data_IF_196862617868
#
_entry.id   IF_196862617868
#
_cell.length_a   1.000
_cell.length_b   1.000
_cell.length_c   1.000
_cell.angle_alpha   90.00
_cell.angle_beta   90.00
_cell.angle_gamma   90.00
#
_symmetry.space_group_name_H-M   'P 1'
#
loop_
_entity.id
_entity.type
_entity.pdbx_description
1 polymer ?
#
# COMPACT_ATOMS: atom_id res chain seq x y z
N UNK A 1 25.42 1.69 10.70
CA UNK A 1 24.50 1.68 9.33
C UNK A 1 24.55 3.19 9.10
N UNK A 2 24.24 2.80 7.45
CA UNK A 2 23.61 3.94 6.81
C UNK A 2 22.28 4.91 7.39
N UNK A 3 21.86 5.84 7.36
CA UNK A 3 20.77 6.71 7.88
C UNK A 3 19.59 5.88 6.86
N UNK A 4 18.01 5.48 7.47
CA UNK A 4 17.32 4.71 6.88
C UNK A 4 17.00 5.65 5.67
N UNK A 5 16.40 5.00 4.33
CA UNK A 5 16.05 5.92 3.49
C UNK A 5 15.18 6.92 3.54
N UNK A 6 13.54 6.14 4.31
CA UNK A 6 12.67 6.99 4.15
C UNK A 6 12.69 8.40 4.83
N UNK A 7 14.02 8.82 5.63
CA UNK A 7 13.94 10.28 6.00
C UNK A 7 14.22 11.07 4.61
N UNK A 8 15.32 10.17 3.66
CA UNK A 8 15.39 11.74 2.32
C UNK A 8 14.35 10.98 1.38
N UNK A 9 12.82 10.44 1.54
CA UNK A 9 12.77 9.60 0.24
C UNK A 9 10.77 10.55 0.23
N UNK A 10 10.77 11.14 -0.90
CA UNK A 10 8.73 11.63 -0.88
C UNK A 10 8.15 10.29 -0.14
N UNK A 11 6.83 11.08 0.69
CA UNK A 11 6.02 10.22 1.05
C UNK A 11 4.83 9.94 0.12
N UNK A 12 4.20 9.36 0.72
CA UNK A 12 2.80 9.10 -0.27
C UNK A 12 1.82 9.94 -0.78
N UNK A 13 2.07 11.62 -0.27
CA UNK A 13 1.41 12.78 -0.73
C UNK A 13 2.31 13.26 -1.98
N UNK A 14 3.28 12.49 -2.24
CA UNK A 14 4.56 12.74 -3.71
C UNK A 14 3.92 11.81 -4.84
N UNK A 15 3.09 10.58 -4.29
CA UNK A 15 2.33 10.23 -5.83
C UNK A 15 1.65 10.71 -6.51
N UNK A 16 2.03 10.36 -7.59
CA UNK A 16 1.14 11.64 -8.90
C UNK A 16 0.76 10.30 -10.11
N UNK A 17 -0.35 10.46 -10.67
CA UNK A 17 -0.47 9.67 -11.73
C UNK A 17 0.32 9.97 -13.11
N UNK A 18 0.40 9.04 -13.55
CA UNK A 18 1.22 9.05 -14.79
C UNK A 18 1.20 10.53 -15.98
N UNK A 19 2.08 11.73 -15.61
CA UNK A 19 1.70 12.78 -16.59
C UNK A 19 3.19 13.46 -16.85
N UNK A 20 3.95 12.02 -16.90
CA UNK A 20 5.92 12.44 -17.04
C UNK A 20 5.55 12.38 -18.72
N UNK A 21 6.42 13.51 -19.13
CA UNK A 21 6.42 13.47 -20.92
C UNK A 21 7.41 12.51 -21.75
N UNK A 22 8.35 12.21 -20.85
CA UNK A 22 8.95 11.25 -21.58
C UNK A 22 9.05 9.91 -19.99
N UNK A 23 9.93 8.71 -20.69
CA UNK A 23 10.44 7.35 -20.24
C UNK A 23 12.04 7.94 -19.64
N UNK A 24 12.81 7.91 -18.72
CA UNK A 24 13.91 8.41 -18.07
C UNK A 24 14.39 6.89 -17.95
N UNK A 25 15.30 6.76 -18.28
CA UNK A 25 16.69 6.18 -18.85
C UNK A 25 17.33 5.78 -16.92
N UNK A 26 17.13 4.62 -16.52
CA UNK A 26 17.58 4.34 -14.50
C UNK A 26 18.88 3.82 -14.81
N UNK A 27 18.93 2.83 -15.69
CA UNK A 27 20.12 1.73 -16.14
C UNK A 27 19.99 1.69 -17.97
N UNK A 28 21.27 0.80 -18.13
CA UNK A 28 21.04 0.46 -19.52
C UNK A 28 20.33 -0.20 -19.98
N UNK A 29 19.32 0.36 -21.15
CA UNK A 29 18.04 -0.29 -21.77
C UNK A 29 17.08 -0.61 -20.62
N UNK A 30 16.94 0.07 -19.41
CA UNK A 30 16.04 -0.14 -18.49
C UNK A 30 15.30 1.62 -18.57
N UNK A 31 14.13 1.52 -18.87
CA UNK A 31 13.37 2.56 -18.61
C UNK A 31 12.43 2.83 -17.99
N UNK A 32 11.96 4.15 -17.61
CA UNK A 32 10.95 3.85 -16.03
C UNK A 32 10.16 5.17 -16.62
N UNK A 33 8.97 4.69 -16.86
CA UNK A 33 7.76 5.67 -16.94
C UNK A 33 6.70 5.81 -15.72
N UNK A 34 6.88 7.16 -15.26
CA UNK A 34 6.24 6.99 -13.80
C UNK A 34 4.69 7.04 -13.39
N UNK A 35 4.36 6.82 -12.45
CA UNK A 35 2.69 6.39 -12.09
C UNK A 35 2.30 6.89 -11.10
N UNK A 36 0.88 6.09 -10.69
CA UNK A 36 0.43 5.91 -9.42
C UNK A 36 1.24 4.29 -8.74
N UNK A 37 1.82 3.59 -9.48
CA UNK A 37 3.26 2.54 -10.03
C UNK A 37 3.28 2.77 -10.91
N UNK A 38 5.18 3.04 -11.44
CA UNK A 38 5.79 3.02 -11.77
C UNK A 38 5.47 1.50 -13.19
N UNK A 39 6.13 2.21 -14.30
CA UNK A 39 5.96 0.82 -15.45
C UNK A 39 7.51 1.23 -16.16
N UNK A 40 7.84 -0.27 -16.49
CA UNK A 40 8.85 0.02 -16.51
C UNK A 40 9.43 -0.85 -18.45
N UNK A 41 9.78 -0.41 -18.99
CA UNK A 41 10.50 -1.03 -20.51
C UNK A 41 12.37 -1.36 -20.10
N UNK A 42 12.20 -2.21 -20.42
CA UNK A 42 12.98 -3.25 -20.75
C UNK A 42 13.52 -3.36 -22.19
N UNK A 43 14.53 -2.72 -23.08
CA UNK A 43 14.70 -3.26 -24.44
C UNK A 43 15.80 -4.57 -24.56
N UNK A 44 15.28 -4.98 -25.68
CA UNK A 44 15.86 -6.18 -26.27
C UNK A 44 16.22 -6.53 -27.46
N UNK A 45 16.89 -7.36 -28.33
CA UNK A 45 17.13 -7.27 -29.50
C UNK A 45 15.54 -8.45 -29.88
N UNK A 46 14.97 -8.76 -29.31
CA UNK A 46 13.71 -9.51 -29.62
C UNK A 46 12.81 -9.46 -29.58
N UNK A 47 12.37 -7.90 -29.31
CA UNK A 47 10.91 -7.16 -28.90
C UNK A 47 11.00 -6.40 -27.30
N UNK A 48 9.97 -5.75 -26.76
CA UNK A 48 9.86 -5.14 -25.85
C UNK A 48 9.60 -5.99 -24.60
N UNK A 49 10.36 -6.21 -23.37
CA UNK A 49 9.53 -6.41 -22.22
C UNK A 49 9.23 -5.52 -21.06
N UNK A 50 7.99 -4.99 -20.89
CA UNK A 50 7.06 -3.85 -19.80
C UNK A 50 6.63 -4.77 -18.68
N UNK A 51 7.22 -4.17 -17.98
CA UNK A 51 6.97 -4.30 -16.32
C UNK A 51 5.45 -3.39 -16.00
N UNK A 52 4.61 -3.72 -15.41
CA UNK A 52 3.63 -3.10 -15.04
C UNK A 52 2.88 -2.15 -15.88
N UNK A 53 1.78 -2.11 -15.78
CA UNK A 53 0.92 -1.30 -16.60
C UNK A 53 0.21 0.31 -16.26
N UNK A 54 0.41 0.50 -15.09
CA UNK A 54 -0.28 1.56 -14.44
C UNK A 54 -2.04 1.81 -14.53
N UNK A 55 -2.16 2.07 -14.15
CA UNK A 55 -3.90 2.24 -14.17
C UNK A 55 -4.48 2.90 -15.32
N UNK A 56 -5.88 1.57 -15.55
CA UNK A 56 -5.99 2.16 -17.25
C UNK A 56 -5.84 3.57 -18.09
N UNK A 57 -6.32 4.36 -17.30
CA UNK A 57 -5.81 5.80 -17.71
C UNK A 57 -5.15 6.25 -17.93
N UNK A 58 -3.69 5.71 -17.31
CA UNK A 58 -2.47 5.98 -16.96
C UNK A 58 -1.87 4.99 -18.44
N UNK A 59 -2.29 4.20 -18.70
CA UNK A 59 -2.03 3.13 -19.81
C UNK A 59 -1.16 3.70 -21.31
N UNK A 60 -2.39 4.52 -21.84
CA UNK A 60 -1.78 5.85 -23.18
C UNK A 60 -0.47 6.36 -22.82
N UNK A 61 -0.24 6.92 -21.77
CA UNK A 61 0.78 7.69 -21.22
C UNK A 61 2.34 6.78 -21.32
N UNK A 62 1.93 5.39 -20.84
CA UNK A 62 2.92 4.40 -20.38
C UNK A 62 3.36 3.96 -21.88
N UNK A 63 2.07 3.78 -22.90
CA UNK A 63 2.50 3.57 -24.26
C UNK A 63 3.49 4.38 -24.79
N UNK A 64 2.89 5.82 -24.68
CA UNK A 64 3.34 6.61 -25.76
C UNK A 64 4.84 7.23 -25.40
N UNK A 65 4.66 6.90 -24.02
CA UNK A 65 6.67 7.15 -23.94
C UNK A 65 7.57 5.67 -24.17
N UNK A 66 6.81 4.65 -24.14
CA UNK A 66 7.93 3.06 -24.37
C UNK A 66 8.25 3.34 -25.67
N UNK A 67 6.69 3.78 -26.69
CA UNK A 67 7.16 4.06 -27.88
C UNK A 67 8.32 4.72 -28.70
N UNK A 68 8.39 6.07 -27.92
CA UNK A 68 9.46 7.09 -28.12
C UNK A 68 10.86 6.38 -28.06
N UNK A 69 11.00 5.75 -27.09
CA UNK A 69 11.87 4.73 -26.36
C UNK A 69 12.92 4.05 -27.68
N UNK A 70 11.62 2.78 -28.05
CA UNK A 70 11.76 1.42 -28.68
C UNK A 70 10.56 1.56 -29.47
N UNK A 71 10.54 0.81 -30.59
CA UNK A 71 9.03 0.63 -31.75
C UNK A 71 8.72 -0.57 -31.71
N UNK A 72 9.69 -1.45 -31.29
CA UNK A 72 9.74 -3.29 -31.59
C UNK A 72 8.52 -3.71 -30.67
N UNK A 73 7.88 -4.55 -31.31
CA UNK A 73 6.64 -5.27 -30.71
C UNK A 73 6.94 -5.31 -29.15
N UNK A 74 5.65 -5.43 -28.37
CA UNK A 74 6.16 -5.91 -26.94
C UNK A 74 5.65 -7.37 -27.17
N UNK A 75 6.54 -8.16 -26.26
CA UNK A 75 7.16 -9.35 -26.64
C UNK A 75 6.60 -10.17 -25.29
N UNK A 76 6.51 -9.40 -23.71
CA UNK A 76 6.14 -9.68 -22.99
C UNK A 76 5.62 -8.69 -22.13
N UNK A 77 4.64 -8.58 -21.16
CA UNK A 77 3.86 -7.60 -20.29
C UNK A 77 4.24 -8.44 -18.80
N UNK A 78 4.94 -8.63 -17.85
CA UNK A 78 5.26 -8.81 -16.40
C UNK A 78 4.84 -8.11 -15.15
N UNK A 79 3.54 -8.40 -14.90
CA UNK A 79 2.85 -8.08 -13.46
C UNK A 79 3.48 -8.59 -11.98
N UNK A 80 4.28 -7.21 -11.53
CA UNK A 80 4.72 -7.30 -10.42
C UNK A 80 3.80 -8.07 -9.37
N UNK A 81 2.64 -7.66 -9.22
CA UNK A 81 0.79 -8.19 -8.20
C UNK A 81 0.15 -7.53 -9.28
N UNK A 82 -0.99 -7.69 -8.57
CA UNK A 82 -2.65 -7.30 -9.34
C UNK A 82 -3.41 -6.57 -9.16
N UNK A 83 -2.42 -5.39 -8.37
CA UNK A 83 -3.23 -4.37 -7.81
C UNK A 83 -3.47 -3.54 -8.69
N UNK A 84 -4.55 -2.81 -8.85
CA UNK A 84 -5.32 -2.38 -10.62
C UNK A 84 -4.41 -1.09 -10.84
N UNK A 85 -3.09 -0.47 -10.03
CA UNK A 85 -1.84 0.27 -10.52
C UNK A 85 -0.88 -0.26 -11.24
N UNK A 86 -0.84 -1.52 -11.09
CA UNK A 86 0.06 -2.52 -11.82
C UNK A 86 -0.64 -2.77 -13.06
N UNK A 87 -1.59 -3.18 -13.21
CA UNK A 87 -2.34 -4.08 -14.57
C UNK A 87 -3.48 -3.45 -15.60
N UNK A 88 -4.01 -2.31 -14.83
CA UNK A 88 -4.99 -1.50 -15.36
C UNK A 88 -4.72 -0.92 -16.63
N UNK A 89 -3.72 -0.63 -17.16
CA UNK A 89 -3.06 -0.24 -18.61
C UNK A 89 -3.02 -1.39 -19.21
N UNK A 90 -3.67 -2.39 -18.98
CA UNK A 90 -3.07 -3.37 -20.01
C UNK A 90 -3.26 -3.49 -21.73
N UNK A 91 -4.54 -3.08 -21.97
CA UNK A 91 -5.20 -2.95 -23.35
C UNK A 91 -4.50 -1.91 -24.43
N UNK A 92 -4.01 -1.07 -23.50
CA UNK A 92 -3.55 0.05 -24.18
C UNK A 92 -1.99 -0.01 -24.27
N UNK A 93 -1.77 -0.71 -23.78
CA UNK A 93 0.06 -1.24 -23.25
C UNK A 93 0.47 -2.57 -24.53
N UNK A 94 -0.37 -3.19 -24.53
CA UNK A 94 -0.11 -4.68 -25.28
C UNK A 94 -0.38 -4.51 -26.70
N UNK A 95 0.43 -5.21 -27.76
CA UNK A 95 0.37 -5.43 -29.05
C UNK A 95 0.00 -6.78 -29.01
N UNK A 96 -0.65 -6.90 -30.62
CA UNK A 96 -0.89 -8.22 -30.81
C UNK A 96 -0.05 -9.23 -30.57
N UNK A 97 -0.11 -10.62 -29.83
CA UNK A 97 1.05 -11.47 -29.78
C UNK A 97 1.38 -11.33 -28.40
N UNK A 98 1.60 -10.30 -27.85
CA UNK A 98 2.13 -10.17 -26.37
C UNK A 98 1.72 -10.63 -25.46
N UNK A 99 2.96 -11.73 -24.64
CA UNK A 99 2.21 -12.14 -23.12
C UNK A 99 2.42 -11.69 -21.92
N UNK A 100 1.16 -12.13 -21.59
CA UNK A 100 1.29 -11.70 -19.88
C UNK A 100 1.55 -12.40 -18.65
N UNK A 101 2.04 -12.39 -18.08
CA UNK A 101 3.02 -13.38 -16.94
C UNK A 101 3.22 -12.88 -15.55
N UNK A 102 2.55 -13.38 -14.85
CA UNK A 102 2.19 -13.00 -13.59
C UNK A 102 2.64 -14.28 -12.65
N UNK A 103 2.75 -14.48 -10.76
CA UNK A 103 2.61 -15.44 -10.15
C UNK A 103 1.58 -16.12 -10.08
N UNK A 104 1.74 -17.21 -9.78
CA UNK A 104 0.73 -18.16 -9.94
C UNK A 104 -0.79 -17.88 -8.73
N UNK A 105 -0.16 -17.40 -7.86
CA UNK A 105 -1.19 -16.80 -6.77
C UNK A 105 -2.15 -15.79 -7.36
N UNK A 106 -1.91 -14.89 -8.29
CA UNK A 106 -2.58 -13.92 -9.19
C UNK A 106 -4.30 -14.73 -9.42
N UNK A 107 -4.19 -15.71 -9.91
CA UNK A 107 -5.64 -16.26 -10.20
C UNK A 107 -6.63 -16.21 -8.85
N UNK A 108 -5.89 -16.68 -7.42
CA UNK A 108 -6.79 -16.74 -6.03
C UNK A 108 -7.10 -15.05 -5.62
N UNK A 109 -5.57 -14.21 -5.92
CA UNK A 109 -6.08 -12.92 -5.70
C UNK A 109 -6.93 -12.07 -6.22
N UNK A 110 -6.98 -12.12 -7.87
CA UNK A 110 -8.38 -11.94 -8.81
C UNK A 110 -9.44 -12.14 -8.39
N UNK A 111 -9.52 -14.09 -8.04
CA UNK A 111 -10.52 -14.26 -7.55
C UNK A 111 -11.86 -13.18 -6.37
N UNK A 112 -10.71 -13.28 -5.57
CA UNK A 112 -11.18 -12.57 -4.07
C UNK A 112 -11.17 -11.18 -4.53
N UNK A 113 -10.23 -10.63 -5.34
CA UNK A 113 -11.06 -9.16 -6.04
C UNK A 113 -12.19 -8.67 -6.13
N UNK A 114 -12.80 -9.69 -7.50
CA UNK A 114 -13.47 -9.69 -8.60
C UNK A 114 -15.30 -9.79 -7.57
N UNK A 115 -14.72 -10.45 -5.87
CA UNK A 115 -16.09 -10.54 -5.40
C UNK A 115 -16.26 -9.42 -4.97
N UNK A 116 -15.30 -8.74 -5.10
CA UNK A 116 -15.72 -7.44 -3.38
C UNK A 116 -15.15 -5.81 -4.17
N UNK A 117 -15.12 -5.94 -5.77
CA UNK A 117 -15.09 -4.68 -6.37
C UNK A 117 -16.05 -3.26 -5.76
N UNK A 118 -16.71 -3.46 -5.68
CA UNK A 118 -17.67 -2.05 -5.43
C UNK A 118 -17.41 -1.88 -3.95
N UNK A 119 -17.20 -2.57 -3.21
CA UNK A 119 -17.02 -2.55 -1.80
C UNK A 119 -15.91 -2.16 -1.14
N UNK A 120 -14.68 -2.71 -2.16
CA UNK A 120 -13.38 -1.96 -2.07
C UNK A 120 -12.87 -1.03 -2.58
N UNK A 121 -13.45 -0.72 -3.34
CA UNK A 121 -13.73 0.57 -4.32
C UNK A 121 -13.84 1.94 -3.19
N UNK A 122 -15.14 1.72 -2.48
CA UNK A 122 -15.89 2.27 -1.42
C UNK A 122 -15.13 2.96 -0.72
N UNK A 123 -14.13 1.83 -0.05
CA UNK A 123 -13.45 2.34 1.02
C UNK A 123 -12.32 2.79 0.37
N UNK A 124 -11.65 2.92 -0.14
CA UNK A 124 -10.76 3.80 -0.91
C UNK A 124 -10.97 5.16 -1.16
N UNK A 125 -12.21 5.30 -1.77
CA UNK A 125 -12.30 6.26 -2.64
C UNK A 125 -11.75 7.75 -2.09
N UNK A 126 -12.54 8.10 -0.56
CA UNK A 126 -11.95 9.05 0.46
C UNK A 126 -10.46 9.81 0.53
N UNK A 127 -9.46 8.27 -0.23
CA UNK A 127 -8.14 9.26 0.39
C UNK A 127 -7.37 9.09 -1.46
N UNK A 128 -8.06 9.38 -2.24
CA UNK A 128 -7.76 9.05 -3.22
C UNK A 128 -8.72 9.90 -4.64
N UNK A 129 -9.56 10.67 -3.87
CA UNK A 129 -10.14 10.92 -5.12
C UNK A 129 -9.69 12.59 -5.81
N UNK A 130 -9.33 13.31 -4.95
CA UNK A 130 -8.44 14.70 -5.64
C UNK A 130 -6.98 14.05 -6.69
N UNK A 131 -6.53 13.19 -5.71
CA UNK A 131 -5.49 12.86 -6.58
C UNK A 131 -5.24 12.00 -7.87
N UNK A 132 -6.47 11.43 -7.86
CA UNK A 132 -7.09 10.52 -9.19
C UNK A 132 -7.58 11.73 -10.52
N UNK A 133 -8.48 12.99 -9.32
CA UNK A 133 -9.17 14.00 -10.69
C UNK A 133 -7.79 14.88 -11.18
N UNK A 134 -7.38 15.11 -10.25
CA UNK A 134 -6.27 16.43 -10.56
C UNK A 134 -5.01 15.36 -11.92
N UNK A 135 -4.87 14.02 -11.64
CA UNK A 135 -4.23 13.23 -12.74
C UNK A 135 -4.97 12.91 -13.97
N UNK A 136 -6.55 12.50 -14.16
CA UNK A 136 -7.13 11.98 -15.07
C UNK A 136 -6.59 14.01 -15.71
N UNK A 137 -7.14 14.91 -15.33
CA UNK A 137 -7.22 16.31 -16.18
C UNK A 137 -5.59 16.71 -16.50
N UNK A 138 -4.58 16.17 -15.94
CA UNK A 138 -3.54 16.40 -16.52
C UNK A 138 -3.06 15.53 -17.60
N UNK A 139 -3.34 14.19 -17.34
CA UNK A 139 -3.44 13.20 -18.48
C UNK A 139 -4.68 13.67 -20.14
N UNK A 140 -5.36 14.13 -19.89
CA UNK A 140 -6.18 15.23 -20.64
C UNK A 140 -6.16 15.95 -21.48
N UNK A 141 -5.03 16.91 -20.63
CA UNK A 141 -4.41 17.89 -21.03
C UNK A 141 -3.23 17.58 -22.04
N UNK A 142 -2.67 16.47 -21.76
CA UNK A 142 -1.40 15.95 -22.47
C UNK A 142 -1.35 15.09 -23.60
N UNK A 143 -2.49 14.36 -23.66
CA UNK A 143 -3.74 13.45 -25.05
C UNK A 143 -3.55 14.12 -25.71
N UNK A 144 -4.41 15.57 -25.05
CA UNK A 144 -5.43 16.47 -26.14
C UNK A 144 -6.73 15.36 -26.18
N UNK A 145 -7.23 14.60 -25.39
CA UNK A 145 -8.55 14.11 -25.24
C UNK A 145 -9.21 14.21 -24.10
N UNK A 146 -10.32 13.84 -23.96
CA UNK A 146 -11.60 14.04 -22.58
C UNK A 146 -11.64 12.62 -22.50
N UNK A 147 -12.07 11.19 -23.20
CA UNK A 147 -12.02 10.00 -22.93
C UNK A 147 -10.75 9.01 -22.93
N UNK A 148 -10.47 8.76 -21.31
CA UNK A 148 -9.50 8.19 -21.05
C UNK A 148 -9.72 7.12 -21.13
N UNK A 149 -8.98 5.51 -21.52
CA UNK A 149 -9.27 4.31 -21.14
C UNK A 149 -9.49 3.95 -19.66
N UNK A 150 -10.66 3.02 -19.95
CA UNK A 150 -11.14 2.56 -18.23
C UNK A 150 -10.22 1.41 -17.85
N UNK A 151 -10.26 0.99 -16.78
CA UNK A 151 -9.11 0.02 -16.37
C UNK A 151 -9.55 -1.67 -17.26
N UNK A 152 -8.88 -2.18 -17.57
CA UNK A 152 -8.57 -3.22 -18.18
C UNK A 152 -8.47 -4.39 -16.94
N UNK A 153 -9.69 -5.33 -17.77
CA UNK A 153 -9.73 -6.99 -16.77
C UNK A 153 -8.33 -7.83 -17.68
N UNK A 154 -7.13 -7.87 -17.11
CA UNK A 154 -6.20 -8.58 -16.77
C UNK A 154 -6.45 -10.28 -17.29
N UNK A 155 -5.78 -10.59 -18.51
CA UNK A 155 -5.85 -12.17 -18.70
C UNK A 155 -4.18 -12.39 -19.04
N UNK A 156 -3.94 -13.58 -18.03
CA UNK A 156 -2.81 -13.87 -17.67
C UNK A 156 -2.42 -15.24 -18.55
N UNK A 157 -1.78 -15.25 -19.11
CA UNK A 157 -1.31 -16.17 -20.60
C UNK A 157 -0.37 -17.52 -19.59
N UNK A 158 1.01 -16.49 -18.85
CA UNK A 158 1.92 -17.57 -18.06
C UNK A 158 1.62 -17.40 -16.52
N UNK A 159 1.79 -18.79 -16.07
CA UNK A 159 1.88 -17.90 -14.36
C UNK A 159 2.99 -19.43 -13.93
N UNK A 160 3.70 -18.66 -13.08
CA UNK A 160 4.62 -19.67 -12.52
C UNK A 160 4.29 -19.86 -10.71
N UNK A 161 4.76 -20.71 -10.22
CA UNK A 161 4.49 -20.93 -8.24
C UNK A 161 5.74 -20.36 -7.91
N UNK A 162 7.17 -20.97 -8.01
CA UNK A 162 8.39 -20.16 -7.42
C UNK A 162 9.02 -18.97 -7.81
N UNK A 163 9.53 -20.13 -9.24
CA UNK A 163 10.48 -19.20 -9.90
C UNK A 163 10.40 -19.39 -11.47
N UNK A 164 10.70 -18.09 -12.45
CA UNK A 164 10.05 -18.83 -13.81
C UNK A 164 11.66 -17.44 -14.51
N UNK A 165 12.37 -18.40 -15.28
CA UNK A 165 13.09 -17.65 -16.51
C UNK A 165 12.87 -17.35 -17.67
N UNK A 166 12.99 -16.17 -17.65
CA UNK A 166 12.40 -15.96 -19.27
C UNK A 166 13.82 -15.24 -19.88
N UNK A 167 14.29 -15.65 -21.12
CA UNK A 167 15.14 -14.70 -22.05
C UNK A 167 15.11 -14.44 -23.46
N UNK A 168 14.79 -13.00 -23.33
CA UNK A 168 14.60 -12.26 -24.73
C UNK A 168 15.59 -11.54 -25.14
N UNK A 169 16.00 -11.88 -26.19
CA UNK A 169 17.39 -10.98 -27.45
C UNK A 169 18.62 -10.94 -26.85
N UNK A 170 19.01 -12.24 -25.42
CA UNK A 170 19.78 -12.55 -25.09
C UNK A 170 19.94 -11.71 -23.60
N UNK A 171 18.76 -11.44 -23.14
CA UNK A 171 18.44 -10.59 -21.95
C UNK A 171 17.67 -11.46 -20.73
N UNK A 172 18.77 -12.03 -19.52
CA UNK A 172 17.88 -13.28 -19.20
C UNK A 172 17.40 -12.40 -17.99
N UNK A 173 16.08 -12.96 -17.48
CA UNK A 173 15.27 -12.00 -16.46
C UNK A 173 15.14 -13.37 -15.49
N UNK A 174 15.01 -13.32 -13.85
CA UNK A 174 14.14 -14.43 -13.34
C UNK A 174 13.28 -13.76 -12.52
N UNK A 175 12.53 -14.53 -12.91
CA UNK A 175 10.78 -13.95 -11.91
C UNK A 175 10.60 -14.94 -11.12
N UNK A 176 10.88 -13.83 -10.17
CA UNK A 176 10.73 -14.67 -7.92
C UNK A 176 9.89 -14.34 -7.37
N UNK A 177 9.10 -15.49 -7.00
CA UNK A 177 7.75 -15.59 -6.09
C UNK A 177 8.31 -14.99 -4.77
N UNK A 178 7.63 -13.77 -4.16
CA UNK A 178 7.91 -13.13 -3.03
C UNK A 178 6.33 -12.92 -2.49
N UNK A 179 5.37 -13.76 -1.89
CA UNK A 179 4.16 -13.58 -1.48
C UNK A 179 4.59 -12.80 -0.35
N UNK A 180 3.37 -11.88 0.19
CA UNK A 180 3.35 -10.98 1.65
C UNK A 180 3.96 -9.63 1.37
N UNK A 181 3.95 -8.94 2.48
CA UNK A 181 4.17 -7.59 2.72
C UNK A 181 3.13 -6.79 1.93
N UNK A 182 2.73 -6.33 0.70
CA UNK A 182 2.02 -6.16 -0.36
C UNK A 182 1.20 -6.93 -0.87
N UNK A 183 1.33 -8.00 -1.43
CA UNK A 183 -0.10 -9.15 -1.80
C UNK A 183 0.26 -10.07 -2.01
N UNK A 184 -0.69 -11.11 -2.01
CA UNK A 184 0.04 -12.32 -1.96
C UNK A 184 0.74 -12.75 -3.71
N UNK A 185 0.28 -12.57 -4.19
CA UNK A 185 0.80 -12.32 -5.97
C UNK A 185 1.92 -11.72 -6.43
N UNK A 186 2.24 -11.15 -5.22
CA UNK A 186 3.59 -10.48 -5.61
C UNK A 186 5.28 -11.22 -6.14
N UNK A 187 5.64 -10.72 -7.10
CA UNK A 187 7.09 -10.94 -7.67
C UNK A 187 8.24 -9.88 -7.98
N UNK A 188 8.74 -10.48 -7.75
CA UNK A 188 10.55 -9.51 -8.26
C UNK A 188 11.32 -9.89 -10.03
N UNK A 189 11.85 -9.63 -10.24
CA UNK A 189 12.17 -9.58 -11.60
C UNK A 189 13.89 -9.38 -11.09
N UNK A 190 14.44 -10.23 -11.50
CA UNK A 190 15.45 -10.09 -11.17
C UNK A 190 16.70 -10.53 -12.32
N UNK A 191 17.76 -9.12 -12.91
CA UNK A 191 18.55 -9.44 -13.65
C UNK A 191 19.90 -9.56 -13.28
N UNK A 192 20.65 -11.01 -13.67
CA UNK A 192 21.52 -10.82 -12.69
C UNK A 192 23.27 -10.52 -13.22
N UNK A 193 22.35 -10.40 -14.62
CA UNK A 193 24.17 -9.76 -14.99
C UNK A 193 24.28 -8.32 -14.84
N UNK A 194 23.50 -7.70 -15.00
CA UNK A 194 22.98 -6.39 -14.36
C UNK A 194 23.25 -6.21 -12.83
N UNK A 195 22.91 -7.22 -12.43
CA UNK A 195 22.36 -7.26 -10.90
C UNK A 195 21.44 -6.20 -10.53
N UNK A 196 20.44 -6.30 -11.04
CA UNK A 196 19.37 -5.25 -10.68
C UNK A 196 17.75 -6.04 -10.60
N UNK A 197 17.39 -5.42 -9.83
CA UNK A 197 16.07 -6.17 -8.90
C UNK A 197 15.13 -5.24 -9.17
N UNK A 198 14.10 -5.52 -10.19
CA UNK A 198 12.77 -4.85 -10.23
C UNK A 198 11.28 -5.62 -9.01
N UNK A 199 11.40 -4.87 -8.04
CA UNK A 199 10.70 -5.13 -6.82
C UNK A 199 9.41 -4.66 -6.56
N UNK A 200 8.56 -3.99 -7.52
CA UNK A 200 7.46 -2.96 -7.89
C UNK A 200 6.96 -2.77 -6.13
N UNK A 201 6.16 -2.61 -5.93
CA UNK A 201 5.44 -2.79 -4.59
C UNK A 201 5.78 -3.75 -3.36
N UNK A 202 6.61 -5.03 -3.35
CA UNK A 202 6.50 -5.88 -2.68
C UNK A 202 6.57 -5.36 -1.22
N UNK A 203 7.37 -4.23 -1.35
CA UNK A 203 8.03 -4.11 0.72
C UNK A 203 6.70 -3.20 1.11
N UNK A 204 5.58 -2.77 -0.04
CA UNK A 204 5.03 -1.93 0.19
C UNK A 204 5.06 -0.56 -0.70
N UNK A 205 4.38 0.33 -0.96
CA UNK A 205 4.45 1.55 -1.73
C UNK A 205 5.73 2.38 -1.35
N UNK A 206 5.46 2.47 0.11
CA UNK A 206 6.84 3.38 0.37
C UNK A 206 7.93 2.77 0.83
N UNK A 207 9.32 2.48 0.52
CA UNK A 207 10.37 1.73 0.80
C UNK A 207 10.66 2.10 1.55
N UNK A 208 11.47 1.40 2.96
CA UNK A 208 11.98 1.83 3.76
C UNK A 208 10.93 1.95 5.05
N UNK A 209 9.53 2.16 4.61
CA UNK A 209 8.45 1.83 5.53
C UNK A 209 7.77 0.56 6.32
N UNK A 210 7.34 0.63 7.85
CA UNK A 210 6.45 -0.31 7.83
C UNK A 210 5.58 -0.91 6.45
N UNK A 211 5.34 -1.88 6.00
CA UNK A 211 4.42 -2.46 5.41
C UNK A 211 2.73 -2.52 5.85
N UNK A 212 2.29 -2.43 4.76
CA UNK A 212 0.74 -2.79 5.49
C UNK A 212 0.08 -4.16 5.57
N UNK A 213 0.51 -5.04 6.50
CA UNK A 213 -0.32 -6.41 6.67
C UNK A 213 -1.60 -6.64 6.39
N UNK A 214 -1.89 -5.57 6.97
CA UNK A 214 -3.51 -5.21 6.29
C UNK A 214 -3.92 -4.03 5.98
N UNK A 215 -4.34 -3.54 4.77
CA UNK A 215 -4.55 -2.41 4.37
C UNK A 215 -5.71 -2.09 4.83
N UNK A 216 -5.80 -0.37 5.22
CA UNK A 216 -6.69 0.01 5.71
C UNK A 216 -8.19 0.25 4.76
N UNK A 217 -8.07 0.03 3.43
CA UNK A 217 -9.17 -0.13 2.66
C UNK A 217 -10.31 -1.39 2.86
N UNK A 218 -9.29 -2.36 3.41
CA UNK A 218 -10.16 -3.96 3.75
C UNK A 218 -9.47 -4.57 2.77
N UNK A 219 -8.69 -5.61 3.26
CA UNK A 219 -8.17 -6.65 2.44
C UNK A 219 -7.92 -8.12 3.74
N UNK A 220 -7.43 -9.50 2.76
CA UNK A 220 -6.83 -10.36 3.93
C UNK A 220 -5.84 -10.02 4.75
N UNK A 221 -5.64 -10.24 5.73
CA UNK A 221 -4.38 -10.36 6.49
C UNK A 221 -3.38 -10.98 5.63
N UNK A 222 -1.89 -10.72 5.76
CA UNK A 222 -1.00 -10.90 5.39
C UNK A 222 0.33 -11.69 6.45
N UNK A 223 0.45 -12.47 6.49
CA UNK A 223 1.63 -12.90 7.12
C UNK A 223 2.68 -12.56 7.65
N UNK A 224 2.84 -12.43 8.11
CA UNK A 224 4.39 -11.70 8.54
C UNK A 224 5.84 -11.95 8.70
N UNK A 225 5.64 -13.33 8.98
CA UNK A 225 6.61 -14.35 8.48
C UNK A 225 6.82 -14.76 7.06
N UNK A 226 5.90 -14.50 6.37
CA UNK A 226 5.78 -14.97 4.76
C UNK A 226 6.64 -13.12 4.09
N UNK A 227 6.31 -12.10 4.76
CA UNK A 227 7.17 -10.95 4.35
C UNK A 227 8.39 -11.33 4.39
N UNK A 228 8.44 -11.47 6.10
CA UNK A 228 10.22 -11.56 6.26
C UNK A 228 10.99 -12.41 5.49
N UNK A 229 10.51 -13.74 4.90
CA UNK A 229 10.73 -14.88 4.13
C UNK A 229 11.31 -13.97 2.39
N UNK A 230 10.04 -12.96 2.02
CA UNK A 230 10.36 -12.24 1.02
C UNK A 230 11.25 -11.67 0.97
N UNK A 231 11.63 -10.61 2.19
CA UNK A 231 12.45 -9.48 2.25
C UNK A 231 13.79 -10.58 2.02
N UNK A 232 14.44 -11.52 2.93
CA UNK A 232 14.98 -12.48 2.96
C UNK A 232 15.79 -12.75 1.45
N UNK A 233 14.45 -13.15 0.36
CA UNK A 233 14.63 -13.40 -0.92
C UNK A 233 15.42 -12.64 -1.50
N UNK A 234 14.89 -11.15 -1.41
CA UNK A 234 15.81 -10.52 -2.19
C UNK A 234 16.42 -9.61 -1.94
N UNK A 235 17.01 -9.54 -0.69
CA UNK A 235 18.35 -9.34 -0.10
C UNK A 235 19.57 -10.50 -0.19
N UNK A 236 19.30 -11.65 -0.56
CA UNK A 236 19.90 -12.79 -1.24
C UNK A 236 20.70 -12.51 -2.39
N UNK A 237 19.84 -11.76 -3.38
CA UNK A 237 20.49 -11.07 -5.02
C UNK A 237 21.40 -10.57 -5.14
N UNK A 238 21.81 -10.12 -3.33
CA UNK A 238 22.84 -8.93 -3.33
C UNK A 238 22.28 -7.54 -4.35
N UNK A 239 21.44 -7.52 -4.70
CA UNK A 239 21.19 -6.27 -5.94
C UNK A 239 22.02 -5.22 -5.60
N UNK A 240 22.39 -3.96 -7.06
CA UNK A 240 23.23 -3.40 -7.16
C UNK A 240 22.38 -1.80 -7.48
N UNK A 241 21.23 -2.29 -8.02
CA UNK A 241 20.08 -1.44 -8.02
C UNK A 241 18.66 -2.36 -7.51
N UNK A 242 18.15 -1.54 -6.71
CA UNK A 242 16.82 -1.98 -6.60
C UNK A 242 15.47 -1.01 -6.92
N UNK A 243 14.71 -1.26 -8.12
CA UNK A 243 13.77 -0.32 -8.83
C UNK A 243 12.86 -1.06 -7.96
N UNK A 244 11.84 0.17 -7.41
CA UNK A 244 10.51 0.55 -6.77
C UNK A 244 9.50 1.01 -7.53
N UNK A 245 8.24 0.59 -7.54
CA UNK A 245 6.96 0.93 -7.74
C UNK A 245 6.44 2.55 -7.77
N UNK A 246 7.63 2.89 -6.72
CA UNK A 246 7.44 4.77 -6.90
C UNK A 246 8.66 5.04 -6.46
N UNK A 247 8.68 6.63 -6.99
CA UNK A 247 10.12 7.62 -6.59
C UNK A 247 11.32 6.23 -7.62
N UNK A 248 12.50 7.42 -7.23
CA UNK A 248 13.70 7.14 -7.72
C UNK A 248 14.52 5.47 -6.91
N UNK A 249 14.94 4.68 -8.25
CA UNK A 249 15.43 3.38 -7.51
C UNK A 249 16.87 3.43 -6.32
N UNK A 250 17.04 2.73 -5.47
CA UNK A 250 17.68 2.87 -4.54
C UNK A 250 19.39 2.36 -4.86
N UNK A 251 20.03 3.11 -5.14
CA UNK A 251 21.85 2.54 -5.81
C UNK A 251 22.60 1.93 -4.28
N UNK A 252 23.44 1.18 -4.38
CA UNK A 252 24.67 0.43 -4.06
C UNK A 252 23.99 -1.06 -3.00
N UNK A 253 24.91 -1.85 -2.99
CA UNK A 253 24.34 -3.12 -2.91
C UNK A 253 24.78 -2.87 -1.47
N UNK A 254 25.34 -2.64 -0.58
CA UNK A 254 25.41 -2.28 0.30
C UNK A 254 24.16 -1.31 1.66
N UNK A 255 23.69 -0.82 0.61
CA UNK A 255 22.76 0.44 1.45
C UNK A 255 21.42 -0.27 0.93
N UNK A 256 21.72 -1.24 -0.11
CA UNK A 256 19.89 -2.13 -0.29
C UNK A 256 20.25 -3.05 0.80
N UNK A 257 21.24 -3.55 0.72
CA UNK A 257 21.34 -4.83 2.26
C UNK A 257 21.11 -3.83 3.33
N UNK A 258 21.46 -3.03 3.96
CA UNK A 258 21.12 -2.09 4.94
C UNK A 258 19.69 -2.16 5.01
N UNK A 259 18.97 -1.20 4.52
CA UNK A 259 17.17 -1.05 4.30
C UNK A 259 16.69 -2.44 4.57
N UNK A 260 16.89 -3.48 3.34
CA UNK A 260 16.26 -4.56 3.54
C UNK A 260 16.75 -5.64 4.79
N UNK A 261 17.63 -5.59 5.56
CA UNK A 261 18.03 -5.81 6.73
C UNK A 261 17.15 -5.28 8.03
N UNK A 262 16.93 -3.57 8.10
CA UNK A 262 16.04 -2.98 8.52
C UNK A 262 15.18 -2.61 8.18
N UNK A 263 14.34 -3.28 7.32
CA UNK A 263 12.29 -3.51 7.39
C UNK A 263 12.67 -4.97 7.86
N UNK A 264 13.56 -5.84 7.25
CA UNK A 264 13.16 -7.16 7.66
C UNK A 264 13.18 -7.74 9.27
N UNK A 265 13.63 -6.76 10.27
CA UNK A 265 14.29 -6.56 11.77
C UNK A 265 13.18 -5.87 12.16
N UNK A 266 12.56 -4.65 11.57
CA UNK A 266 11.49 -4.18 11.83
C UNK A 266 10.11 -4.65 12.50
N UNK A 267 9.98 -5.77 10.89
CA UNK A 267 8.71 -6.70 10.27
C UNK A 267 8.79 -7.64 11.73
N UNK A 268 9.78 -8.47 11.96
CA UNK A 268 10.13 -9.43 13.00
C UNK A 268 10.17 -8.79 14.02
N UNK A 269 10.72 -7.76 14.61
CA UNK A 269 10.38 -7.31 16.35
C UNK A 269 8.95 -6.76 16.42
N UNK A 270 8.18 -6.50 15.71
CA UNK A 270 6.64 -6.38 15.69
C UNK A 270 5.89 -7.85 15.90
N UNK A 271 6.41 -8.72 15.01
CA UNK A 271 5.35 -9.73 14.79
C UNK A 271 6.20 -10.48 16.70
N UNK A 272 7.14 -10.73 16.68
CA UNK A 272 7.91 -11.55 17.81
C UNK A 272 7.42 -10.99 19.02
N UNK A 273 7.09 -9.10 19.12
CA UNK A 273 6.75 -8.82 20.75
C UNK A 273 5.33 -8.96 20.01
N UNK A 274 4.79 -8.90 19.31
CA UNK A 274 3.14 -9.37 19.81
C UNK A 274 2.99 -10.61 20.25
N UNK A 275 3.44 -11.89 19.83
CA UNK A 275 3.27 -13.12 20.11
C UNK A 275 3.58 -13.30 21.80
N UNK A 276 4.77 -12.55 22.14
CA UNK A 276 5.15 -12.64 23.42
C UNK A 276 4.19 -11.90 24.27
N UNK A 277 3.63 -11.02 23.50
CA UNK A 277 2.69 -10.14 24.37
C UNK A 277 1.14 -10.94 24.51
N UNK A 278 0.87 -11.90 23.22
CA UNK A 278 -0.23 -12.67 23.67
C UNK A 278 -0.01 -13.66 24.64
N UNK A 279 1.48 -14.71 24.55
CA UNK A 279 1.49 -15.52 25.36
C UNK A 279 1.26 -14.82 26.80
N UNK A 280 1.55 -13.29 27.41
CA UNK A 280 1.72 -12.73 28.40
C UNK A 280 0.30 -12.56 28.94
N UNK A 281 -0.91 -12.71 28.11
CA UNK A 281 -2.33 -12.58 28.14
C UNK A 281 -3.03 -10.91 28.23
N UNK A 282 -1.85 -9.96 27.57
CA UNK A 282 -2.30 -9.21 27.10
C UNK A 282 -3.18 -8.60 25.87
N UNK A 283 -4.25 -8.01 26.17
CA UNK A 283 -4.96 -7.18 24.84
C UNK A 283 -4.08 -6.84 23.84
N UNK A 284 -5.01 -6.45 23.04
CA UNK A 284 -4.59 -5.84 21.31
C UNK A 284 -4.33 -4.41 21.47
N UNK A 285 -4.95 -4.02 22.45
CA UNK A 285 -5.16 -2.37 22.22
C UNK A 285 -3.59 -2.16 23.42
N UNK A 286 -3.64 -2.91 24.39
CA UNK A 286 -2.43 -2.82 25.02
C UNK A 286 -1.32 -2.90 24.39
N UNK A 287 -1.30 -3.72 23.69
CA UNK A 287 0.30 -4.31 22.73
C UNK A 287 0.16 -3.04 21.59
N UNK A 288 -0.89 -2.97 20.84
CA UNK A 288 -0.66 -1.88 19.72
C UNK A 288 -0.02 0.04 20.82
N UNK A 289 -0.50 -0.28 22.06
CA UNK A 289 0.35 1.53 23.18
C UNK A 289 1.31 0.87 23.22
N UNK A 290 2.01 -0.21 23.53
CA UNK A 290 3.31 -0.87 23.97
C UNK A 290 4.63 -0.59 22.82
N UNK A 291 4.01 -1.46 22.26
CA UNK A 291 5.32 -1.85 21.14
C UNK A 291 5.19 -0.59 19.98
N UNK A 292 6.30 -0.61 20.35
CA UNK A 292 7.74 0.35 19.63
C UNK A 292 8.96 -0.05 18.59
N UNK A 293 9.31 0.43 17.88
CA UNK A 293 10.29 -0.06 16.99
C UNK A 293 11.72 0.64 17.88
N UNK A 294 12.56 -1.12 18.04
CA UNK A 294 13.89 -0.10 18.65
C UNK A 294 14.73 0.95 17.60
N UNK A 295 15.32 1.26 17.96
CA UNK A 295 16.30 2.34 17.22
C UNK A 295 16.83 1.87 16.05
N UNK A 296 17.98 0.19 16.16
CA UNK A 296 18.70 -0.25 15.28
C UNK A 296 17.72 -0.66 14.21
N UNK A 297 16.33 -0.70 14.29
CA UNK A 297 15.05 -0.90 12.94
C UNK A 297 14.26 -0.14 13.03
N UNK A 298 14.26 1.35 13.00
CA UNK A 298 13.56 2.15 12.91
C UNK A 298 12.95 2.12 11.49
N UNK A 299 12.11 2.49 11.04
CA UNK A 299 11.43 2.58 9.81
C UNK A 299 10.08 3.31 9.51
N UNK A 300 10.11 4.08 8.63
CA UNK A 300 8.79 4.88 8.41
C UNK A 300 7.57 4.23 8.70
N UNK A 301 6.76 4.90 8.76
CA UNK A 301 5.21 4.97 8.96
C UNK A 301 3.99 5.86 8.21
N UNK A 302 4.66 6.27 7.15
CA UNK A 302 4.14 7.17 6.58
C UNK A 302 2.75 6.54 5.38
N UNK A 303 2.71 5.41 5.45
CA UNK A 303 1.59 4.34 4.77
C UNK A 303 1.35 3.22 5.85
N UNK A 304 2.28 2.20 6.48
CA UNK A 304 1.56 1.64 7.24
C UNK A 304 1.86 1.66 8.73
N UNK A 305 1.44 1.47 9.85
CA UNK A 305 2.06 1.94 11.18
C UNK A 305 2.09 0.31 12.00
N UNK A 306 2.70 0.53 12.85
CA UNK A 306 3.40 -0.24 13.89
C UNK A 306 2.37 -0.73 15.05
N UNK A 307 1.64 0.10 15.40
CA UNK A 307 0.19 -0.35 16.02
C UNK A 307 -0.47 -1.31 15.12
N UNK A 308 -0.85 -0.90 13.46
CA UNK A 308 -1.92 -1.36 12.96
C UNK A 308 -1.19 -3.07 12.79
N UNK A 309 -0.04 -2.59 12.63
CA UNK A 309 0.66 -4.50 12.35
C UNK A 309 0.58 -5.42 13.44
N UNK A 310 0.49 -4.75 14.58
CA UNK A 310 0.52 -5.57 15.49
C UNK A 310 -1.02 -6.05 16.17
N UNK A 311 -1.93 -5.35 15.77
CA UNK A 311 -3.15 -5.69 15.26
C UNK A 311 -3.46 -6.66 14.32
N UNK A 312 -2.87 -6.27 13.00
CA UNK A 312 -2.71 -7.56 12.02
C UNK A 312 -2.74 -8.80 12.34
N UNK A 313 -0.88 -8.74 13.03
CA UNK A 313 -0.60 -9.95 13.89
C UNK A 313 -1.55 -10.76 14.91
N UNK A 314 -1.64 -10.38 15.61
CA UNK A 314 -2.86 -10.25 16.46
C UNK A 314 -3.86 -11.40 16.04
N UNK A 315 -4.83 -10.41 15.17
CA UNK A 315 -5.80 -10.84 14.59
C UNK A 315 -5.59 -12.21 13.00
N UNK A 316 -4.57 -11.98 13.02
CA UNK A 316 -3.94 -13.05 12.36
C UNK A 316 -4.02 -14.47 12.84
N UNK A 317 -3.41 -14.40 14.35
CA UNK A 317 -3.46 -15.71 15.19
C UNK A 317 -5.02 -16.11 15.54
N UNK A 318 -5.60 -14.98 16.43
CA UNK A 318 -6.66 -15.38 17.59
C UNK A 318 -7.96 -14.91 16.56
N UNK A 319 -7.99 -13.98 15.47
CA UNK A 319 -9.37 -13.36 14.67
C UNK A 319 -10.12 -12.72 15.59
N UNK A 320 -11.39 -12.66 15.03
CA UNK A 320 -12.07 -11.42 15.56
C UNK A 320 -12.92 -11.29 17.21
N UNK A 321 -12.52 -12.55 18.26
CA UNK A 321 -13.24 -13.09 19.50
C UNK A 321 -11.83 -12.64 20.39
N UNK A 322 -12.00 -11.56 20.71
CA UNK A 322 -10.96 -10.88 22.04
C UNK A 322 -11.15 -11.33 23.39
N UNK A 323 -11.87 -12.07 23.58
CA UNK A 323 -12.17 -12.09 25.43
C UNK A 323 -12.59 -11.14 25.85
N UNK A 324 -13.24 -10.41 25.68
CA UNK A 324 -13.47 -8.95 26.60
C UNK A 324 -14.92 -9.16 26.91
N UNK A 325 -15.25 -9.75 26.07
CA UNK A 325 -16.64 -9.44 26.54
C UNK A 325 -17.69 -10.56 25.91
N UNK A 326 -18.58 -11.44 26.79
CA UNK A 326 -19.99 -11.75 26.06
C UNK A 326 -20.54 -11.92 25.24
N UNK A 327 -20.68 -10.09 25.13
CA UNK A 327 -21.50 -9.38 24.02
C UNK A 327 -21.01 -9.72 22.64
N UNK A 328 -19.13 -10.24 22.60
CA UNK A 328 -18.78 -10.05 21.37
C UNK A 328 -19.40 -10.96 20.42
N UNK A 329 -19.90 -12.53 21.34
CA UNK A 329 -20.81 -13.70 20.44
C UNK A 329 -21.70 -13.37 19.78
N UNK A 330 -22.32 -11.61 19.91
CA UNK A 330 -24.01 -11.58 19.72
C UNK A 330 -23.65 -10.55 19.10
N UNK A 331 -24.67 -10.07 17.90
CA UNK A 331 -24.84 -9.29 16.45
C UNK A 331 -24.89 -7.61 17.43
N UNK A 332 -25.13 -7.28 19.09
CA UNK A 332 -25.98 -6.83 19.70
C UNK A 332 -24.42 -5.98 20.18
N UNK A 333 -23.91 -4.62 19.78
CA UNK A 333 -23.07 -4.10 19.98
C UNK A 333 -23.14 -2.61 21.35
N UNK A 334 -22.20 -2.64 21.79
CA UNK A 334 -22.36 -1.20 22.87
C UNK A 334 -23.09 -0.10 22.24
N UNK A 335 -23.83 0.15 21.34
CA UNK A 335 -24.52 0.94 20.10
C UNK A 335 -25.48 1.09 20.76
N UNK A 336 -26.12 0.09 20.85
CA UNK A 336 -27.55 -0.91 21.31
C UNK A 336 -27.86 0.24 22.93
N UNK A 337 -26.79 0.35 23.91
CA UNK A 337 -27.28 1.23 25.09
C UNK A 337 -26.67 2.57 25.38
N UNK A 338 -26.27 3.54 23.60
CA UNK A 338 -25.64 4.99 23.65
C UNK A 338 -26.82 5.45 24.13
N UNK A 339 -28.22 5.69 23.65
CA UNK A 339 -28.67 6.38 24.11
C UNK A 339 -29.24 6.36 25.68
N UNK A 340 -29.72 4.93 26.10
CA UNK A 340 -29.57 5.19 27.43
C UNK A 340 -28.36 5.72 28.65
N UNK A 341 -27.35 5.56 28.31
CA UNK A 341 -25.63 6.20 29.08
C UNK A 341 -26.44 8.18 28.67
N UNK A 342 -26.83 8.65 26.87
CA UNK A 342 -26.91 9.73 27.08
C UNK A 342 -28.27 10.28 27.92
N UNK A 343 -29.23 9.47 27.92
CA UNK A 343 -30.41 9.69 28.73
C UNK A 343 -29.83 9.93 30.40
N UNK A 344 -28.97 9.00 30.95
CA UNK A 344 -28.73 9.41 32.16
C UNK A 344 -27.76 9.95 32.69
N UNK A 345 -26.67 9.94 31.60
CA UNK A 345 -25.90 11.80 32.07
C UNK A 345 -26.35 12.78 31.65
N UNK A 346 -26.62 12.68 30.73
CA UNK A 346 -27.38 14.27 29.91
C UNK A 346 -26.14 14.99 28.80
N UNK A 347 -26.85 14.90 27.40
CA UNK A 347 -25.89 15.30 26.27
C UNK A 347 -25.13 16.70 26.55
N UNK A 348 -25.39 17.36 27.06
CA UNK A 348 -24.75 18.50 27.08
C UNK A 348 -23.25 17.95 28.22
N UNK A 349 -23.48 17.79 29.65
CA UNK A 349 -22.46 16.82 30.47
C UNK A 349 -21.47 15.84 29.43
N UNK A 350 -22.11 15.53 28.51
CA UNK A 350 -21.37 14.31 27.72
C UNK A 350 -20.09 15.29 27.16
N UNK A 351 -20.81 16.44 26.25
CA UNK A 351 -20.02 17.31 25.37
C UNK A 351 -18.87 18.13 26.22
N UNK A 352 -19.00 18.39 27.66
CA UNK A 352 -18.25 19.15 28.27
C UNK A 352 -17.24 18.54 28.43
N UNK A 353 -17.44 17.50 29.22
CA UNK A 353 -16.52 16.73 29.25
C UNK A 353 -15.77 15.98 28.43
N UNK A 354 -16.15 15.83 26.83
CA UNK A 354 -15.30 15.68 25.77
C UNK A 354 -14.32 16.89 26.16
N UNK A 355 -14.86 18.04 25.56
CA UNK A 355 -14.16 19.48 25.58
C UNK A 355 -12.65 19.18 26.50
N UNK A 356 -13.25 18.59 27.90
CA UNK A 356 -12.16 18.35 28.82
C UNK A 356 -11.51 17.35 28.49
N UNK A 357 -11.62 16.35 27.66
CA UNK A 357 -10.73 15.83 27.15
C UNK A 357 -9.86 16.02 25.93
N UNK A 358 -10.51 16.77 25.14
CA UNK A 358 -9.54 17.63 24.18
C UNK A 358 -8.62 18.47 24.85
N UNK A 359 -9.11 19.26 25.76
CA UNK A 359 -8.05 20.22 26.22
C UNK A 359 -6.98 19.55 27.10
N UNK A 360 -7.19 18.38 27.70
CA UNK A 360 -6.15 17.43 27.88
C UNK A 360 -5.27 16.67 27.07
N UNK A 361 -5.04 17.15 25.97
CA UNK A 361 -4.45 16.47 24.54
C UNK A 361 -5.32 14.68 24.79
N UNK A 362 -6.63 14.01 24.95
CA UNK A 362 -7.08 12.70 24.65
C UNK A 362 -8.11 13.27 23.82
N UNK A 363 -7.66 13.34 22.40
CA UNK A 363 -8.63 13.18 21.24
C UNK A 363 -9.36 12.22 21.28
N UNK A 364 -9.05 10.99 21.24
CA UNK A 364 -9.85 9.97 21.01
C UNK A 364 -10.74 9.50 22.26
N UNK A 365 -10.67 9.90 23.22
CA UNK A 365 -11.62 10.12 23.83
C UNK A 365 -12.44 10.77 24.45
N UNK A 366 -12.12 12.30 23.79
CA UNK A 366 -13.05 13.24 23.44
C UNK A 366 -14.41 12.54 22.69
N UNK A 367 -13.64 12.05 21.12
CA UNK A 367 -14.54 11.32 20.15
C UNK A 367 -15.56 10.51 20.63
N UNK A 368 -14.84 9.39 21.60
CA UNK A 368 -15.89 8.24 22.29
C UNK A 368 -17.18 9.01 22.66
N UNK A 369 -16.82 10.14 23.55
CA UNK A 369 -17.64 10.67 24.10
C UNK A 369 -18.79 11.56 23.49
N UNK A 370 -18.25 12.00 22.40
CA UNK A 370 -19.26 13.03 21.27
C UNK A 370 -19.90 12.51 20.44
N UNK A 371 -19.76 10.81 19.85
CA UNK A 371 -20.50 10.14 19.34
C UNK A 371 -21.53 9.47 20.24
N UNK A 372 -21.55 9.17 20.90
CA UNK A 372 -22.62 8.64 22.07
C UNK A 372 -24.00 10.18 21.54
N UNK A 373 -23.63 11.20 21.54
CA UNK A 373 -24.34 11.90 21.52
C UNK A 373 -24.78 12.34 19.95
N UNK A 374 -26.18 12.28 20.12
CA UNK A 374 -26.89 12.95 18.48
C UNK A 374 -26.26 13.32 17.71
N UNK A 375 -26.05 13.29 16.33
CA UNK A 375 -25.36 13.84 15.43
C UNK A 375 -25.37 14.92 14.94
N UNK A 376 -26.71 15.72 15.63
CA UNK A 376 -27.08 17.09 15.08
C UNK A 376 -27.01 18.01 16.15
N UNK A 377 -26.35 17.49 17.27
CA UNK A 377 -26.33 18.36 18.61
C UNK A 377 -24.94 19.03 18.32
N UNK A 378 -25.02 20.55 17.92
CA UNK A 378 -24.11 21.45 17.44
C UNK A 378 -22.53 21.49 18.49
N UNK A 379 -23.01 21.39 19.69
CA UNK A 379 -21.18 20.95 20.91
C UNK A 379 -21.07 19.64 20.57
N UNK A 380 -21.29 18.83 20.41
CA UNK A 380 -20.98 16.99 19.90
C UNK A 380 -19.71 17.20 18.25
N UNK A 381 -20.45 17.98 17.47
CA UNK A 381 -20.03 18.38 15.69
C UNK A 381 -18.34 18.62 15.87
N UNK A 382 -18.74 20.29 17.22
CA UNK A 382 -17.56 20.82 16.76
C UNK A 382 -16.76 20.52 18.29
N UNK A 383 -16.68 19.30 19.12
CA UNK A 383 -15.83 18.39 19.62
C UNK A 383 -14.88 17.51 19.05
N UNK A 384 -15.99 16.67 17.83
CA UNK A 384 -15.39 15.99 16.64
C UNK A 384 -14.84 16.36 15.71
N UNK A 385 -14.90 17.94 15.01
CA UNK A 385 -13.98 18.53 14.12
C UNK A 385 -12.94 18.98 14.60
N UNK A 386 -12.62 19.68 15.95
CA UNK A 386 -12.17 19.60 16.75
C UNK A 386 -10.71 18.70 17.22
N UNK A 387 -11.45 17.70 17.23
CA UNK A 387 -10.26 16.19 17.86
C UNK A 387 -9.67 15.92 16.60
N UNK A 388 -10.24 15.68 15.65
CA UNK A 388 -10.10 15.57 14.27
C UNK A 388 -8.93 16.24 13.65
N UNK A 389 -8.84 17.70 13.67
CA UNK A 389 -8.14 18.43 13.59
C UNK A 389 -6.71 18.48 14.41
N UNK A 390 -7.16 17.75 15.61
CA UNK A 390 -5.49 17.96 16.73
C UNK A 390 -5.15 16.55 15.94
N UNK A 391 -5.41 15.48 15.66
CA UNK A 391 -5.01 14.13 15.35
C UNK A 391 -4.53 14.45 14.41
N UNK A 392 -4.91 15.36 12.95
CA UNK A 392 -4.54 15.69 11.64
C UNK A 392 -3.20 15.87 12.07
N UNK A 393 -3.12 16.93 12.94
CA UNK A 393 -1.54 17.93 12.85
C UNK A 393 -1.16 16.89 13.60
N UNK A 394 -0.86 16.11 14.32
CA UNK A 394 -0.01 15.02 14.54
C UNK A 394 -0.06 14.06 13.91
N UNK A 395 -0.44 13.64 12.46
CA UNK A 395 -0.13 12.65 11.43
C UNK A 395 0.84 12.84 10.91
N UNK A 396 1.53 12.03 10.11
CA UNK A 396 2.66 11.53 9.09
C UNK A 396 2.34 10.46 8.27
N UNK A 397 0.60 9.79 8.29
CA UNK A 397 0.64 8.69 7.97
C UNK A 397 -0.50 8.99 6.84
N UNK A 398 -0.62 8.48 5.56
CA UNK A 398 -1.44 8.75 4.30
C UNK A 398 -2.79 8.55 4.89
N UNK A 399 -3.01 6.79 5.21
CA UNK A 399 -4.63 6.77 5.48
C UNK A 399 -4.99 7.48 6.47
N UNK A 400 -4.38 7.37 7.49
CA UNK A 400 -4.78 8.33 8.98
C UNK A 400 -5.15 9.51 8.57
N UNK A 401 -3.99 10.65 8.05
CA UNK A 401 -4.67 12.17 7.27
C UNK A 401 -5.57 11.72 6.68
N UNK A 402 -5.50 11.12 5.29
CA UNK A 402 -6.84 11.36 4.68
C UNK A 402 -8.41 10.87 5.64
N UNK A 403 -8.37 9.92 6.27
CA UNK A 403 -9.66 9.74 7.41
C UNK A 403 -9.53 10.71 7.62
N UNK A 404 -8.87 11.64 8.87
CA UNK A 404 -9.29 12.71 9.32
C UNK A 404 -9.43 13.64 8.61
N UNK A 405 -9.12 13.92 7.37
CA UNK A 405 -9.60 15.20 6.71
C UNK A 405 -11.18 14.63 5.91
N UNK A 406 -11.34 13.53 5.92
CA UNK A 406 -12.85 12.97 5.64
C UNK A 406 -14.06 13.11 6.46
N UNK A 407 -13.48 12.79 8.00
CA UNK A 407 -14.27 13.25 9.34
C UNK A 407 -14.16 14.49 9.65
N UNK A 408 -13.44 15.33 9.49
CA UNK A 408 -13.48 17.28 9.70
C UNK A 408 -14.53 17.88 8.75
N UNK A 409 -14.46 17.28 7.01
CA UNK A 409 -15.47 17.37 6.26
C UNK A 409 -16.77 17.09 6.49
N UNK A 410 -16.90 16.24 7.21
CA UNK A 410 -18.58 15.58 7.68
C UNK A 410 -18.98 16.43 8.77
N UNK A 411 -18.17 16.53 9.85
CA UNK A 411 -18.38 17.04 10.96
C UNK A 411 -18.48 19.36 10.26
N UNK A 412 -17.59 19.69 10.00
CA UNK A 412 -18.12 20.99 9.24
C UNK A 412 -19.72 20.86 8.80
#
# INVERSE_FOLDING_TARGET
MPEPVYRSRPGADAMRPACAEQAEEIAPGLWCSPGLSNSYLLTTTEGRVIVNTGMGFEGPVHRANFDAVDSAPVRYIIFTQGHVDHVGGLDSVRDPGTTVVAQANWKAWRDDNDRLIPYRANRSAFAFKDTLASGIQAIQRRLGTTRLAGQSVPVVDIDFEDTLRLEVGGRLMELISVPGGETTDSLVIWLPEERICLCGNTFGPLIGHIPNLVTMRGERYRDALTAIASVERVRDLQADLLVTGHFEPIRGAERINAELTRLRDAIRYVHDQTVVGMNAGKDVRTLMREITLPAECEVGQGYGKVAWDVRAVWENYSGWFHHESTTELYPIGFDSVAADVVELAGADALVERARAHLAADRALQAIHLAELVPADHPGARDVLREAHEKLLAGSTNFWESAWLRDQIARNT
#
